data_IF_484236762981
#
_entry.id   IF_484236762981
#
_cell.length_a   1.000
_cell.length_b   1.000
_cell.length_c   1.000
_cell.angle_alpha   90.00
_cell.angle_beta   90.00
_cell.angle_gamma   90.00
#
_symmetry.space_group_name_H-M   'P 1'
#
loop_
_entity.id
_entity.type
_entity.pdbx_description
1 polymer ?
#
# COMPACT_ATOMS: atom_id res chain seq x y z
N UNK A 1 16.18 -4.31 -9.91
CA UNK A 1 16.94 -4.00 -8.75
C UNK A 1 16.12 -4.37 -7.41
N UNK A 2 16.22 -5.54 -7.02
CA UNK A 2 14.99 -6.28 -5.92
C UNK A 2 15.48 -5.38 -4.18
N UNK A 3 14.78 -4.51 -3.97
CA UNK A 3 14.96 -3.80 -3.32
C UNK A 3 13.75 -4.43 -1.96
N UNK A 4 14.19 -5.54 -0.82
CA UNK A 4 14.06 -6.02 0.28
C UNK A 4 12.96 -5.05 0.98
N UNK A 5 11.10 -5.04 1.78
CA UNK A 5 10.99 -4.25 2.69
C UNK A 5 10.48 -5.94 3.47
N UNK A 6 10.49 -5.50 4.80
CA UNK A 6 9.95 -6.42 5.74
C UNK A 6 8.84 -6.00 6.25
N UNK A 7 8.25 -4.34 6.06
CA UNK A 7 7.18 -3.26 7.01
C UNK A 7 6.91 -3.17 5.29
N UNK A 8 5.17 -2.62 5.17
CA UNK A 8 4.54 -2.49 4.97
C UNK A 8 3.48 -1.75 5.35
N UNK A 9 3.73 -0.21 5.35
CA UNK A 9 2.84 0.48 5.67
C UNK A 9 1.70 0.97 4.53
N UNK A 10 0.24 0.26 5.16
CA UNK A 10 -0.80 0.90 4.31
C UNK A 10 -1.46 1.83 4.77
N UNK A 11 -1.59 2.95 4.10
CA UNK A 11 -2.83 3.72 4.43
C UNK A 11 -4.45 3.66 3.91
N UNK A 12 -5.20 4.01 4.24
CA UNK A 12 -6.76 3.81 3.89
C UNK A 12 -6.68 2.29 3.40
N UNK A 13 -6.63 1.87 4.80
CA UNK A 13 -6.71 0.27 4.99
C UNK A 13 -8.19 -0.41 4.77
N UNK A 14 -9.17 0.63 5.77
CA UNK A 14 -10.34 0.08 5.83
C UNK A 14 -11.31 0.85 4.64
N UNK A 15 -10.24 0.93 3.39
CA UNK A 15 -11.47 2.04 1.98
C UNK A 15 -11.80 0.69 1.89
N UNK A 16 -12.61 0.98 0.24
CA UNK A 16 -12.95 0.45 -0.57
C UNK A 16 -12.09 -0.56 -1.45
N UNK A 17 -11.33 0.31 -2.15
CA UNK A 17 -9.51 0.11 -2.66
C UNK A 17 -9.06 -0.95 -2.37
N UNK A 18 -8.79 -0.95 -0.56
CA UNK A 18 -8.05 -1.85 0.36
C UNK A 18 -8.98 -2.93 0.29
N UNK A 19 -10.23 -3.52 0.47
CA UNK A 19 -11.21 -3.93 0.49
C UNK A 19 -11.31 -5.18 -0.68
N UNK A 20 -11.14 -4.33 -1.77
CA UNK A 20 -11.97 -5.05 -3.12
C UNK A 20 -10.26 -5.30 -3.92
N UNK A 21 -9.18 -5.00 -3.45
CA UNK A 21 -8.01 -4.99 -4.25
C UNK A 21 -6.88 -5.46 -3.87
N UNK A 22 -6.58 -4.50 -2.64
CA UNK A 22 -4.90 -4.53 -1.98
C UNK A 22 -4.76 -5.59 -1.01
N UNK A 23 -6.13 -6.14 -0.09
CA UNK A 23 -6.16 -7.43 0.61
C UNK A 23 -6.12 -8.57 -0.42
N UNK A 24 -6.96 -8.91 -1.16
CA UNK A 24 -7.21 -10.11 -1.72
C UNK A 24 -5.41 -10.03 -3.15
N UNK A 25 -5.51 -9.02 -3.41
CA UNK A 25 -4.19 -9.21 -4.13
C UNK A 25 -2.52 -9.49 -2.77
N UNK A 26 -2.68 -8.72 -1.93
CA UNK A 26 -1.82 -9.05 -1.03
C UNK A 26 -1.28 -10.77 -0.86
N UNK A 27 -3.03 -11.08 -0.15
CA UNK A 27 -2.75 -12.42 0.22
C UNK A 27 -2.76 -13.26 -1.07
N UNK A 28 -3.02 -13.16 -2.25
CA UNK A 28 -2.63 -14.15 -3.51
C UNK A 28 -1.07 -14.23 -3.67
N UNK A 29 -0.03 -13.00 -4.11
CA UNK A 29 0.95 -12.90 -3.68
C UNK A 29 1.50 -13.49 -2.57
N UNK A 30 1.09 -13.27 -1.37
CA UNK A 30 1.55 -14.18 -0.27
C UNK A 30 1.31 -15.90 -0.22
N UNK A 31 0.37 -16.30 -0.88
CA UNK A 31 0.10 -17.71 -1.52
C UNK A 31 1.22 -18.08 -2.65
N UNK A 32 1.26 -17.41 -3.63
CA UNK A 32 2.14 -17.32 -4.16
C UNK A 32 3.50 -17.09 -4.39
N UNK A 33 3.91 -17.17 -2.84
CA UNK A 33 5.50 -16.90 -2.21
C UNK A 33 6.20 -15.76 -2.99
N UNK A 34 5.34 -15.10 -3.36
CA UNK A 34 6.33 -13.65 -3.71
C UNK A 34 6.14 -12.45 -2.76
N UNK A 35 5.85 -12.56 -1.09
CA UNK A 35 6.08 -11.90 -0.25
C UNK A 35 7.31 -12.51 0.25
N UNK A 36 7.67 -11.40 1.02
CA UNK A 36 9.04 -12.17 1.92
C UNK A 36 8.48 -12.29 3.19
N UNK A 37 9.01 -13.64 3.44
CA UNK A 37 8.51 -14.28 4.87
C UNK A 37 7.99 -14.10 5.76
N UNK A 38 9.61 -12.85 5.95
CA UNK A 38 9.00 -11.79 7.08
C UNK A 38 8.49 -10.53 6.89
N UNK A 39 7.90 -10.10 6.17
CA UNK A 39 6.98 -9.31 5.12
C UNK A 39 5.53 -8.67 6.88
N UNK A 40 6.14 -7.90 7.91
CA UNK A 40 4.93 -7.48 7.75
C UNK A 40 3.65 -6.37 7.48
N UNK A 41 2.34 -6.23 7.55
CA UNK A 41 1.96 -5.22 6.86
C UNK A 41 0.91 -4.34 8.37
N UNK A 42 1.12 -3.25 8.23
CA UNK A 42 0.73 -2.30 9.29
C UNK A 42 0.26 -1.78 8.80
N UNK A 43 -1.63 -1.48 8.62
CA UNK A 43 -2.87 -1.38 8.04
C UNK A 43 -3.13 -0.09 9.03
N UNK A 44 -3.71 1.02 8.10
CA UNK A 44 -3.97 2.43 9.03
C UNK A 44 -5.32 2.93 7.90
N UNK A 45 -5.82 3.53 9.69
CA UNK A 45 -7.05 4.76 8.96
C UNK A 45 -6.87 5.28 10.25
N UNK A 46 -8.55 6.03 9.85
CA UNK A 46 -8.79 7.00 10.83
C UNK A 46 -9.72 6.42 11.58
N UNK A 47 -10.04 5.29 11.36
CA UNK A 47 -11.25 4.75 12.39
C UNK A 47 -10.63 3.85 13.73
N UNK A 48 -10.57 5.04 15.12
CA UNK A 48 -10.31 3.68 15.94
C UNK A 48 -10.52 2.01 15.70
N UNK A 49 -9.85 1.39 16.15
CA UNK A 49 -9.90 -0.80 15.62
C UNK A 49 -8.50 -1.20 16.22
N UNK A 50 -9.05 -2.58 16.71
CA UNK A 50 -8.06 -2.98 17.42
C UNK A 50 -6.93 -3.62 16.39
N UNK A 51 -5.89 -4.23 16.49
CA UNK A 51 -5.73 -5.59 15.32
C UNK A 51 -6.52 -6.76 15.05
N UNK A 52 -7.27 -7.32 16.04
CA UNK A 52 -8.01 -8.15 16.08
C UNK A 52 -9.36 -7.91 15.04
N UNK A 53 -9.96 -6.76 15.93
CA UNK A 53 -11.16 -6.46 14.56
C UNK A 53 -10.89 -6.21 13.49
N UNK A 54 -9.85 -5.83 12.94
CA UNK A 54 -9.24 -5.32 11.68
C UNK A 54 -8.76 -6.62 10.88
N UNK A 55 -8.36 -7.39 11.75
CA UNK A 55 -8.12 -9.17 11.07
C UNK A 55 -9.64 -9.73 10.49
N UNK A 56 -10.60 -9.06 11.29
CA UNK A 56 -12.17 -9.65 11.08
C UNK A 56 -12.27 -9.07 9.83
N UNK A 57 -12.08 -7.60 9.90
CA UNK A 57 -12.57 -6.89 8.83
C UNK A 57 -11.99 -7.89 7.63
N UNK A 58 -10.53 -8.01 7.75
CA UNK A 58 -9.63 -8.31 6.46
C UNK A 58 -10.11 -9.70 5.90
N UNK A 59 -10.44 -10.59 7.25
CA UNK A 59 -11.30 -11.82 6.86
C UNK A 59 -12.85 -11.52 5.92
N UNK A 60 -13.23 -10.81 6.20
CA UNK A 60 -14.89 -10.79 5.21
C UNK A 60 -14.25 -10.18 3.88
N UNK A 61 -13.76 -9.27 3.93
CA UNK A 61 -12.99 -9.39 2.66
C UNK A 61 -12.44 -10.02 1.86
N UNK A 62 -11.51 -10.52 2.07
CA UNK A 62 -11.13 -12.31 1.76
C UNK A 62 -12.14 -12.87 1.48
N UNK A 63 -13.25 -13.60 2.31
CA UNK A 63 -13.95 -14.03 1.75
C UNK A 63 -14.75 -13.32 0.90
N UNK A 64 -15.05 -12.41 0.68
CA UNK A 64 -16.09 -11.42 -0.35
C UNK A 64 -15.33 -11.67 -1.54
N UNK A 65 -14.12 -11.23 -1.81
CA UNK A 65 -13.22 -11.06 -3.04
C UNK A 65 -12.64 -11.58 -3.64
N UNK A 66 -12.01 -12.55 -3.04
CA UNK A 66 -10.47 -13.97 -2.81
C UNK A 66 -11.06 -14.50 -3.69
N UNK A 67 -10.47 -15.70 -5.17
CA UNK A 67 -11.57 -16.45 -5.60
C UNK A 67 -11.17 -17.67 -4.66
N UNK A 68 -12.36 -18.54 -4.69
CA UNK A 68 -12.28 -19.12 -3.53
C UNK A 68 -10.72 -20.55 -3.53
N UNK A 69 -10.63 -20.72 -4.94
CA UNK A 69 -8.75 -21.13 -5.22
C UNK A 69 -8.04 -20.87 -4.71
N UNK A 70 -8.19 -19.72 -3.91
CA UNK A 70 -7.02 -18.72 -3.55
C UNK A 70 -7.17 -19.25 -2.04
N UNK A 71 -8.08 -19.48 -1.30
CA UNK A 71 -8.37 -19.23 0.14
C UNK A 71 -7.69 -19.69 0.96
N UNK A 72 -6.76 -20.86 0.77
CA UNK A 72 -6.31 -21.84 0.83
C UNK A 72 -4.62 -21.37 2.50
N UNK A 73 -4.22 -20.04 2.06
CA UNK A 73 -3.26 -19.64 3.09
C UNK A 73 -3.56 -17.86 3.87
N UNK A 74 -5.26 -18.14 3.86
CA UNK A 74 -5.33 -16.81 4.76
C UNK A 74 -5.41 -17.09 5.72
N UNK A 75 -5.20 -17.86 6.41
CA UNK A 75 -5.33 -17.59 8.25
C UNK A 75 -4.02 -17.27 8.48
N UNK A 76 -3.10 -17.78 7.27
CA UNK A 76 -1.15 -17.32 7.31
C UNK A 76 -0.95 -16.14 7.04
N UNK A 77 -1.95 -15.56 6.36
CA UNK A 77 -1.60 -14.23 5.71
C UNK A 77 -2.48 -13.25 6.61
N UNK A 78 -3.19 -13.30 7.27
CA UNK A 78 -3.60 -12.46 8.32
C UNK A 78 -2.57 -12.18 9.55
N UNK A 79 -1.96 -13.38 9.89
CA UNK A 79 -1.20 -13.54 10.95
C UNK A 79 -0.17 -12.18 10.66
N UNK A 80 0.52 -11.99 9.55
CA UNK A 80 1.20 -10.73 8.48
C UNK A 80 0.34 -9.41 9.64
N UNK A 81 -0.75 -9.07 9.34
CA UNK A 81 -1.68 -7.65 9.26
C UNK A 81 -1.64 -7.55 11.37
N UNK A 82 -1.29 -6.17 11.39
CA UNK A 82 -1.24 -5.32 12.56
C UNK A 82 -2.16 -4.11 12.26
N UNK A 83 -2.96 -3.63 13.18
CA UNK A 83 -3.41 -2.01 12.35
C UNK A 83 -3.18 -1.21 13.77
N UNK A 84 -2.96 -0.03 13.40
CA UNK A 84 -2.81 1.07 14.01
C UNK A 84 -3.64 1.96 13.92
N UNK A 85 -4.18 3.32 14.35
CA UNK A 85 -4.90 3.99 14.05
C UNK A 85 -3.91 5.54 13.67
N UNK A 86 -4.40 6.27 12.50
CA UNK A 86 -3.15 6.71 11.75
C UNK A 86 -2.81 8.01 12.88
N UNK A 87 -3.27 8.36 14.01
CA UNK A 87 -2.31 9.25 14.86
C UNK A 87 -1.84 8.30 16.18
N UNK A 88 -1.51 7.36 16.22
CA UNK A 88 -0.79 6.71 16.41
C UNK A 88 0.39 6.20 16.18
N UNK A 89 0.82 6.26 14.42
CA UNK A 89 1.49 5.61 13.88
C UNK A 89 2.82 5.97 13.88
N UNK A 90 3.19 7.26 14.52
CA UNK A 90 4.67 7.56 15.07
C UNK A 90 5.15 6.70 15.88
N UNK A 91 4.58 6.33 16.71
CA UNK A 91 5.14 5.45 17.80
C UNK A 91 5.18 3.92 17.57
N UNK A 92 3.68 3.24 16.87
CA UNK A 92 3.63 1.92 16.83
C UNK A 92 4.08 1.26 15.34
N UNK A 93 4.46 1.94 13.90
CA UNK A 93 4.98 1.31 12.93
C UNK A 93 6.04 0.24 13.09
N UNK A 94 6.60 0.29 14.48
CA UNK A 94 7.81 -0.74 14.82
C UNK A 94 9.26 -0.67 14.10
N UNK A 95 10.01 -1.55 14.45
CA UNK A 95 11.33 -1.67 13.90
C UNK A 95 11.55 -2.34 12.36
N UNK A 96 11.66 -1.80 11.77
CA UNK A 96 12.06 -2.55 10.13
C UNK A 96 13.85 -2.70 9.63
N UNK A 97 14.20 -3.96 9.67
CA UNK A 97 16.15 -4.03 9.13
C UNK A 97 16.22 -4.16 7.36
N UNK A 98 15.53 -4.58 7.07
CA UNK A 98 15.37 -4.32 5.24
C UNK A 98 15.15 -3.27 4.83
N UNK A 99 13.74 -2.79 5.00
CA UNK A 99 13.14 -1.48 4.76
C UNK A 99 11.69 -1.51 5.01
N UNK A 100 11.31 -0.31 4.49
CA UNK A 100 10.03 0.11 5.05
C UNK A 100 9.23 0.48 3.63
N UNK A 101 8.17 -0.25 2.94
CA UNK A 101 7.24 0.32 1.77
C UNK A 101 6.08 1.09 2.52
N UNK A 102 5.60 2.03 1.72
CA UNK A 102 4.26 2.84 2.45
C UNK A 102 3.29 2.97 0.78
N UNK A 103 2.32 2.43 1.46
CA UNK A 103 1.19 2.80 0.22
C UNK A 103 0.05 3.46 0.62
N UNK A 104 0.37 4.69 -0.04
CA UNK A 104 -1.16 5.53 -0.01
C UNK A 104 -2.16 5.12 -0.92
N UNK A 105 -3.37 4.81 -0.14
CA UNK A 105 -4.69 4.61 -1.08
C UNK A 105 -5.91 5.28 -0.35
N UNK A 106 -5.97 6.52 -0.38
CA UNK A 106 -6.74 7.47 0.52
C UNK A 106 -6.36 8.23 -1.02
N UNK A 107 -7.41 9.29 -0.86
CA UNK A 107 -7.74 10.48 -1.54
C UNK A 107 -6.79 11.03 -1.84
N UNK A 108 -6.44 11.70 -2.75
CA UNK A 108 -5.73 12.89 -3.74
C UNK A 108 -5.14 13.90 -2.22
N UNK A 109 -6.42 14.54 -1.87
CA UNK A 109 -6.39 15.65 -0.75
C UNK A 109 -5.82 15.00 0.63
N UNK A 110 -5.24 13.82 0.91
CA UNK A 110 -5.04 13.87 1.80
C UNK A 110 -3.30 13.21 2.12
N UNK A 111 -2.88 12.81 0.57
CA UNK A 111 -1.25 12.92 0.53
C UNK A 111 -0.95 13.38 1.36
N UNK A 112 -0.66 14.72 0.90
CA UNK A 112 0.40 16.23 1.26
C UNK A 112 0.24 16.22 3.12
N UNK A 113 -0.81 15.92 3.79
CA UNK A 113 -0.90 15.99 5.34
C UNK A 113 -0.01 14.41 5.95
N UNK A 114 -0.31 13.55 5.17
CA UNK A 114 0.25 12.33 5.12
C UNK A 114 1.93 12.01 5.12
N UNK A 115 2.60 12.98 3.82
CA UNK A 115 3.52 13.29 3.52
C UNK A 115 3.88 13.69 4.79
N UNK A 116 3.85 15.19 5.10
CA UNK A 116 3.98 15.96 6.05
C UNK A 116 3.86 15.28 7.38
N UNK A 117 3.29 14.07 7.64
CA UNK A 117 3.10 13.49 8.99
C UNK A 117 4.44 12.15 9.34
N UNK A 118 4.59 11.59 7.63
CA UNK A 118 5.74 10.69 7.68
C UNK A 118 6.81 11.49 7.92
N UNK A 119 6.91 12.79 7.52
CA UNK A 119 8.45 13.45 7.52
C UNK A 119 8.84 13.60 9.38
N UNK A 120 7.48 14.25 9.89
CA UNK A 120 7.50 14.37 11.21
C UNK A 120 7.99 13.21 11.90
N UNK A 121 7.32 12.23 11.82
CA UNK A 121 7.55 10.98 12.50
C UNK A 121 8.59 9.91 11.58
N UNK A 122 10.02 11.10 11.06
CA UNK A 122 11.00 9.90 10.65
C UNK A 122 11.13 8.75 9.86
N UNK A 123 9.80 8.92 9.03
CA UNK A 123 9.25 7.19 8.47
C UNK A 123 10.10 7.82 6.56
N UNK A 124 10.42 8.88 6.61
CA UNK A 124 10.99 8.84 5.10
C UNK A 124 12.53 8.59 5.19
N UNK A 125 13.48 8.40 6.03
CA UNK A 125 15.17 8.29 5.77
C UNK A 125 15.30 6.73 5.90
N UNK A 126 16.57 6.66 5.16
CA UNK A 126 17.33 5.35 4.76
C UNK A 126 16.31 4.49 3.89
N UNK A 127 16.17 3.14 3.74
CA UNK A 127 15.49 2.30 2.90
C UNK A 127 13.92 2.24 2.90
N UNK A 128 13.53 3.95 2.97
CA UNK A 128 11.63 3.72 2.98
C UNK A 128 11.40 4.43 1.05
N UNK A 129 10.54 3.59 0.94
CA UNK A 129 9.72 3.88 -0.36
C UNK A 129 8.33 4.28 -0.27
N UNK A 130 7.92 5.37 -1.46
CA UNK A 130 6.50 5.39 -1.36
C UNK A 130 5.86 5.03 -2.54
N UNK A 131 4.40 4.54 -2.69
CA UNK A 131 3.69 3.91 -3.53
C UNK A 131 2.25 5.04 -3.42
N UNK A 132 2.01 5.70 -4.51
CA UNK A 132 1.15 6.37 -5.02
C UNK A 132 -0.23 5.83 -5.24
N UNK A 133 -1.22 5.70 -5.64
CA UNK A 133 -1.89 5.51 -6.03
C UNK A 133 -3.04 6.54 -7.23
N UNK A 134 -3.18 6.30 -8.34
CA UNK A 134 -3.57 7.86 -9.37
C UNK A 134 -5.13 7.37 -8.99
N UNK A 135 -5.89 8.65 -8.88
CA UNK A 135 -5.14 10.17 -9.65
C UNK A 135 -4.35 10.79 -8.24
N UNK A 136 -2.98 11.24 -9.11
CA UNK A 136 -2.40 11.86 -8.18
C UNK A 136 -3.03 13.83 -8.35
N UNK A 137 -4.25 13.85 -7.88
CA UNK A 137 -4.74 15.50 -8.07
C UNK A 137 -6.11 15.13 -9.02
N UNK A 138 -6.76 16.32 -9.16
CA UNK A 138 -7.93 16.59 -9.70
C UNK A 138 -7.56 17.18 -11.19
N UNK A 139 -6.28 17.99 -11.18
CA UNK A 139 -6.17 19.53 -12.09
C UNK A 139 -4.81 19.09 -12.27
N UNK A 140 -4.02 19.99 -13.29
CA UNK A 140 -2.70 19.97 -13.07
C UNK A 140 -2.03 20.41 -11.79
N UNK A 141 -2.49 21.62 -11.35
CA UNK A 141 -1.74 22.39 -9.80
C UNK A 141 -2.00 21.70 -9.08
N UNK A 142 -3.16 20.86 -8.20
CA UNK A 142 -2.77 19.82 -7.36
C UNK A 142 -2.05 18.60 -7.56
N UNK A 143 -2.00 18.28 -9.06
CA UNK A 143 -1.08 16.98 -9.06
C UNK A 143 0.76 17.65 -9.42
N UNK A 144 0.68 19.07 -9.53
CA UNK A 144 2.12 19.13 -9.40
C UNK A 144 2.47 19.97 -7.78
N UNK A 145 1.34 20.49 -6.52
CA UNK A 145 1.53 20.04 -5.39
C UNK A 145 1.92 18.94 -4.97
N UNK A 146 1.43 18.04 -5.36
CA UNK A 146 1.55 16.79 -4.27
C UNK A 146 2.70 16.31 -5.21
N UNK A 147 2.88 16.10 -6.10
CA UNK A 147 4.56 15.73 -6.94
C UNK A 147 5.70 16.42 -6.11
N UNK A 148 4.99 18.16 -6.01
CA UNK A 148 6.45 18.59 -5.21
C UNK A 148 5.99 17.98 -4.01
N UNK A 149 5.38 18.00 -2.69
CA UNK A 149 5.51 17.82 -1.98
C UNK A 149 6.01 16.10 -1.64
N UNK A 150 6.13 15.25 -2.14
CA UNK A 150 6.46 13.83 -2.56
C UNK A 150 8.05 14.12 -3.14
N UNK A 151 8.37 14.76 -3.51
CA UNK A 151 9.60 14.86 -4.03
C UNK A 151 10.12 15.74 -2.62
N UNK A 152 10.09 16.73 -1.90
CA UNK A 152 11.14 17.25 -0.70
C UNK A 152 10.97 15.77 -0.15
N UNK A 153 9.94 14.77 0.39
CA UNK A 153 10.35 13.75 1.18
C UNK A 153 11.11 12.51 0.53
N UNK A 154 10.84 12.28 -0.54
CA UNK A 154 11.18 11.36 -1.30
C UNK A 154 12.58 11.33 -2.27
N UNK A 155 13.19 10.72 -2.40
CA UNK A 155 14.10 10.56 -3.61
C UNK A 155 13.14 10.29 -4.87
N UNK A 156 13.51 10.66 -6.33
CA UNK A 156 12.61 9.81 -7.22
C UNK A 156 12.84 8.45 -7.54
N UNK A 157 13.64 7.54 -7.33
CA UNK A 157 14.54 6.17 -7.59
C UNK A 157 13.29 5.80 -6.46
N UNK A 158 12.97 6.33 -5.27
CA UNK A 158 11.76 5.85 -3.86
C UNK A 158 10.31 6.28 -4.21
N UNK A 159 9.90 6.59 -5.31
CA UNK A 159 8.83 6.65 -5.78
C UNK A 159 8.25 6.61 -6.57
N UNK A 160 7.24 5.60 -6.25
CA UNK A 160 6.20 4.59 -7.47
C UNK A 160 4.62 5.18 -7.35
N UNK A 161 4.62 5.54 -8.75
CA UNK A 161 3.19 6.34 -8.59
C UNK A 161 2.53 5.24 -9.64
N UNK A 162 1.36 4.43 -8.67
CA UNK A 162 0.80 3.42 -9.73
C UNK A 162 -0.57 3.69 -10.22
N UNK A 163 -0.33 3.13 -11.60
CA UNK A 163 -1.73 3.15 -12.11
C UNK A 163 -2.17 1.71 -12.78
N UNK A 164 -3.28 1.12 -12.06
CA UNK A 164 -3.83 0.11 -12.34
C UNK A 164 -4.46 -0.09 -13.12
N UNK A 165 -4.58 1.00 -14.19
CA UNK A 165 -5.40 0.66 -15.46
C UNK A 165 -4.01 -0.15 -16.45
N UNK A 166 -3.02 0.24 -16.21
CA UNK A 166 -1.80 -0.22 -17.11
C UNK A 166 -1.72 -1.85 -16.62
N UNK A 167 -2.05 -1.85 -15.59
CA UNK A 167 -2.12 -3.61 -14.82
C UNK A 167 -3.39 -4.64 -15.82
N UNK A 168 -4.45 -3.46 -16.66
CA UNK A 168 -5.55 -4.49 -17.35
C UNK A 168 -4.92 -4.96 -18.11
N UNK A 169 -5.22 -6.27 -18.36
CA UNK A 169 -4.92 -7.55 -19.70
C UNK A 169 -5.13 -6.82 -21.24
N UNK A 170 -6.37 -5.62 -21.25
CA UNK A 170 -6.56 -5.18 -22.66
C UNK A 170 -5.56 -4.31 -22.37
N UNK A 171 -5.22 -3.37 -21.71
CA UNK A 171 -4.13 -2.05 -22.02
C UNK A 171 -3.28 -2.95 -22.18
N UNK A 172 -2.34 -3.78 -21.62
CA UNK A 172 -1.11 -4.58 -22.11
C UNK A 172 -1.26 -5.10 -23.28
N UNK A 173 -2.38 -5.49 -23.56
CA UNK A 173 -2.38 -6.17 -25.22
C UNK A 173 -2.65 -4.65 -25.98
N UNK A 174 -3.28 -3.97 -25.90
CA UNK A 174 -2.75 -2.66 -26.55
C UNK A 174 -1.16 -2.24 -26.79
N UNK A 175 -0.34 -2.05 -25.60
CA UNK A 175 0.98 -2.15 -25.68
C UNK A 175 1.48 -2.42 -26.55
N UNK A 176 1.54 -4.30 -26.12
CA UNK A 176 1.93 -5.42 -26.75
C UNK A 176 1.39 -5.28 -28.47
N UNK A 177 0.46 -4.76 -28.91
CA UNK A 177 0.04 -4.85 -30.53
C UNK A 177 1.25 -3.71 -30.80
N UNK A 178 0.97 -2.32 -30.16
CA UNK A 178 1.94 -1.28 -30.52
C UNK A 178 2.96 -1.40 -30.44
N UNK A 179 3.84 -1.90 -29.88
CA UNK A 179 5.06 -2.32 -29.55
C UNK A 179 5.86 -3.29 -29.87
N UNK A 180 5.20 -4.54 -30.09
CA UNK A 180 5.54 -5.76 -30.86
C UNK A 180 5.75 -6.05 -32.21
N UNK A 181 5.38 -4.94 -32.93
CA UNK A 181 5.17 -4.67 -34.40
C UNK A 181 6.52 -3.59 -35.38
#
# INVERSE_FOLDING_TARGET
MNLPADRLLLFGATGDLAQRMLLPSLCALDADGLLDNDLKIVATARSEMSTRDYRDFARAALEKYLPDHRRGGVAEFLNRLSYVPVDALPTEVGAYDKGLAIFLSTAPSLFEPTIEGLVHAGLTQGNVRIGLEKPLGTDLASSEEINDAVAKAFSEDRIFRIDHYLGKETVQNLLALRFAN
#
